data_IF_329676291777
#
_entry.id   IF_329676291777
#
_cell.length_a   1.000
_cell.length_b   1.000
_cell.length_c   1.000
_cell.angle_alpha   90.00
_cell.angle_beta   90.00
_cell.angle_gamma   90.00
#
_symmetry.space_group_name_H-M   'P 1'
#
loop_
_entity.id
_entity.type
_entity.pdbx_description
1 polymer ?
#
# COMPACT_ATOMS: atom_id res chain seq x y z
N UNK A 1 -9.02 -9.55 -10.75
CA UNK A 1 -8.40 -10.19 -8.96
C UNK A 1 -7.49 -8.80 -8.87
N UNK A 2 -7.78 -8.31 -7.59
CA UNK A 2 -7.24 -7.05 -7.58
C UNK A 2 -5.43 -7.02 -7.39
N UNK A 3 -4.90 -5.62 -7.98
CA UNK A 3 -3.56 -5.84 -7.51
C UNK A 3 -3.01 -5.65 -6.24
N UNK A 4 -2.43 -6.62 -5.66
CA UNK A 4 -1.87 -6.41 -4.33
C UNK A 4 -2.46 -6.74 -3.05
N UNK A 5 -3.76 -6.32 -3.03
CA UNK A 5 -4.38 -6.27 -2.01
C UNK A 5 -6.03 -7.00 -2.72
N UNK A 6 -5.99 -8.46 -1.87
CA UNK A 6 -7.38 -9.04 -2.23
C UNK A 6 -8.05 -9.28 -1.16
N UNK A 7 -9.22 -10.38 -1.54
CA UNK A 7 -9.65 -11.33 -0.60
C UNK A 7 -8.71 -12.56 0.37
N UNK A 8 -7.95 -12.69 -0.07
CA UNK A 8 -6.56 -13.13 0.49
C UNK A 8 -5.67 -12.59 1.63
N UNK A 9 -5.56 -11.21 1.09
CA UNK A 9 -4.59 -10.70 2.30
C UNK A 9 -5.49 -10.57 3.69
N UNK A 10 -3.85 -11.16 4.18
CA UNK A 10 -4.32 -11.19 5.80
C UNK A 10 -3.05 -10.14 5.98
N UNK A 11 -3.75 -8.99 6.75
CA UNK A 11 -3.23 -7.63 6.87
C UNK A 11 -2.13 -8.02 8.28
N UNK A 12 -0.89 -7.51 8.70
CA UNK A 12 -0.23 -7.79 10.00
C UNK A 12 0.29 -6.22 9.79
N UNK A 13 0.06 -5.35 10.81
CA UNK A 13 0.13 -4.34 11.06
C UNK A 13 1.85 -4.20 12.25
N UNK A 14 2.78 -3.37 11.63
CA UNK A 14 3.66 -2.79 12.68
C UNK A 14 3.80 -1.42 13.05
N UNK A 15 3.31 -1.59 14.64
CA UNK A 15 3.44 -0.41 15.55
C UNK A 15 2.31 -0.12 15.76
N UNK A 16 1.31 -1.15 15.48
CA UNK A 16 -0.17 -1.11 15.95
C UNK A 16 -0.91 -0.49 17.61
N UNK A 17 0.04 -0.63 18.40
CA UNK A 17 0.24 -0.31 19.49
C UNK A 17 0.12 1.63 19.45
N UNK A 18 0.36 1.92 18.42
CA UNK A 18 1.06 3.44 17.96
C UNK A 18 -0.50 4.24 17.77
N UNK A 19 -0.31 5.91 18.19
CA UNK A 19 -1.84 6.31 17.61
C UNK A 19 -2.52 6.05 16.27
N UNK A 20 -1.57 6.31 15.50
CA UNK A 20 -1.84 6.19 14.32
C UNK A 20 -2.08 4.71 13.46
N UNK A 21 -0.94 3.48 14.17
CA UNK A 21 -1.18 2.43 13.99
C UNK A 21 -2.83 1.93 14.23
N UNK A 22 -2.83 2.33 15.46
CA UNK A 22 -4.12 2.08 16.16
C UNK A 22 -5.35 2.51 15.96
N UNK A 23 -5.09 4.11 15.54
CA UNK A 23 -6.38 4.37 14.67
C UNK A 23 -6.83 3.80 13.47
N UNK A 24 -5.60 3.83 12.24
CA UNK A 24 -6.11 3.15 10.92
C UNK A 24 -5.78 1.74 10.46
N UNK A 25 -5.62 1.07 12.13
CA UNK A 25 -6.06 -0.12 11.75
C UNK A 25 -7.78 -0.42 12.32
N UNK A 26 -8.31 0.10 13.29
CA UNK A 26 -9.60 0.35 13.40
C UNK A 26 -10.43 0.31 12.01
N UNK A 27 -9.77 1.16 11.30
CA UNK A 27 -10.38 1.98 10.34
C UNK A 27 -10.30 0.46 8.77
N UNK A 28 -9.53 0.28 8.51
CA UNK A 28 -9.30 -1.12 8.08
C UNK A 28 -9.69 -2.55 8.04
N UNK A 29 -9.96 -2.50 9.75
CA UNK A 29 -11.07 -3.48 10.33
C UNK A 29 -12.72 -2.98 9.59
N UNK A 30 -12.95 -1.95 9.95
CA UNK A 30 -13.95 -1.40 9.68
C UNK A 30 -14.93 -1.74 8.39
N UNK A 31 -13.56 -1.14 7.49
CA UNK A 31 -13.81 -1.45 5.81
C UNK A 31 -13.77 -3.10 5.17
N UNK A 32 -13.47 -3.76 5.97
CA UNK A 32 -13.42 -5.23 5.97
C UNK A 32 -12.08 -5.97 5.59
N UNK A 33 -11.10 -5.47 6.17
CA UNK A 33 -10.10 -6.23 5.67
C UNK A 33 -9.36 -7.21 7.12
N UNK A 34 -9.39 -7.77 6.68
CA UNK A 34 -7.93 -8.85 7.47
C UNK A 34 -6.92 -8.70 8.06
N UNK A 35 -7.42 -7.79 9.44
CA UNK A 35 -6.65 -8.03 10.34
C UNK A 35 -6.23 -9.26 10.66
N UNK A 36 -4.91 -9.39 11.08
CA UNK A 36 -4.57 -10.64 11.67
C UNK A 36 -3.71 -11.08 12.64
N UNK A 37 -2.68 -9.78 12.61
CA UNK A 37 -1.72 -9.80 13.67
C UNK A 37 -1.38 -7.96 13.84
N UNK A 38 -1.23 -7.84 14.99
CA UNK A 38 -0.08 -6.55 15.21
C UNK A 38 1.65 -6.78 15.70
N UNK A 39 2.32 -6.03 15.40
CA UNK A 39 3.42 -6.05 15.74
C UNK A 39 4.16 -4.79 16.55
N UNK A 40 4.41 -4.64 18.10
CA UNK A 40 5.21 -3.69 18.47
C UNK A 40 6.03 -4.41 20.00
N UNK A 41 6.91 -4.21 19.49
CA UNK A 41 8.20 -4.75 20.43
C UNK A 41 8.31 -4.47 21.74
N UNK A 42 8.40 -5.24 22.63
CA UNK A 42 8.08 -5.13 24.19
C UNK A 42 6.24 -5.10 24.64
N UNK A 43 5.46 -5.56 23.21
CA UNK A 43 4.11 -5.28 23.55
C UNK A 43 3.57 -6.89 23.44
N UNK A 44 4.23 -7.86 23.19
CA UNK A 44 4.01 -9.32 22.52
C UNK A 44 2.90 -9.99 23.36
N UNK A 45 1.94 -10.27 23.48
CA UNK A 45 0.94 -11.09 24.34
C UNK A 45 -0.33 -10.23 25.00
N UNK A 46 -0.17 -9.04 24.16
CA UNK A 46 -1.22 -8.53 24.45
C UNK A 46 -2.19 -7.97 23.66
N UNK A 47 -3.67 -7.81 23.14
CA UNK A 47 -4.70 -7.88 22.36
C UNK A 47 -5.33 -6.40 21.87
N UNK A 48 -4.95 -6.24 20.79
CA UNK A 48 -6.19 -5.16 20.03
C UNK A 48 -7.17 -5.61 19.89
N UNK A 49 -8.39 -4.43 20.28
CA UNK A 49 -9.58 -4.56 19.41
C UNK A 49 -9.86 -6.02 20.25
N UNK A 50 -9.93 -6.67 21.29
CA UNK A 50 -9.93 -8.03 22.15
C UNK A 50 -10.11 -9.05 20.97
N UNK A 51 -9.82 -8.65 20.24
CA UNK A 51 -9.36 -9.63 19.04
C UNK A 51 -8.08 -9.83 18.02
N UNK A 52 -6.91 -8.65 18.09
CA UNK A 52 -6.33 -8.90 17.36
C UNK A 52 -5.26 -9.08 18.18
N UNK A 53 -4.23 -10.20 18.33
CA UNK A 53 -3.22 -10.46 19.03
C UNK A 53 -1.58 -9.64 18.46
N UNK A 54 -1.16 -9.26 19.45
CA UNK A 54 0.33 -8.33 19.08
C UNK A 54 1.42 -9.25 19.76
N UNK A 55 2.91 -9.71 18.82
CA UNK A 55 3.48 -9.94 18.80
C UNK A 55 4.59 -9.23 19.24
N UNK A 56 5.75 -9.70 19.63
CA UNK A 56 7.31 -8.51 19.50
C UNK A 56 7.94 -8.66 18.03
N UNK A 57 7.50 -9.77 17.52
CA UNK A 57 8.21 -9.59 16.15
C UNK A 57 7.41 -9.76 15.00
N UNK A 58 7.66 -9.27 13.80
CA UNK A 58 6.97 -9.98 12.37
C UNK A 58 7.28 -11.75 12.12
N UNK A 59 8.00 -12.02 12.58
CA UNK A 59 8.01 -13.75 12.24
C UNK A 59 7.53 -14.54 13.29
N UNK A 60 7.11 -14.02 14.56
CA UNK A 60 6.34 -14.27 15.34
C UNK A 60 4.91 -14.44 14.87
N UNK A 61 4.35 -13.04 14.26
CA UNK A 61 3.09 -12.83 13.78
C UNK A 61 2.79 -13.65 12.61
N UNK A 62 3.88 -13.86 11.44
CA UNK A 62 4.06 -14.79 10.47
C UNK A 62 3.91 -16.11 10.77
N UNK A 63 4.29 -16.86 11.46
CA UNK A 63 4.35 -18.14 11.98
C UNK A 63 3.11 -18.55 12.52
N UNK A 64 2.18 -17.64 13.62
CA UNK A 64 1.05 -18.07 13.82
C UNK A 64 -0.22 -18.19 13.02
N UNK A 65 -0.39 -16.73 12.39
CA UNK A 65 -1.17 -16.06 11.59
C UNK A 65 -1.40 -16.42 10.23
N UNK A 66 -0.15 -16.86 9.76
CA UNK A 66 -0.06 -16.66 8.14
C UNK A 66 -0.32 -15.07 7.50
N UNK A 67 -0.02 -14.62 7.88
CA UNK A 67 0.25 -12.88 7.37
C UNK A 67 1.09 -12.96 6.17
N UNK A 68 0.55 -12.21 4.97
CA UNK A 68 1.41 -12.02 3.86
C UNK A 68 1.56 -10.60 3.63
N UNK A 69 0.97 -9.33 3.96
CA UNK A 69 0.72 -8.39 3.96
C UNK A 69 0.89 -7.86 5.24
N UNK A 70 2.19 -6.96 4.62
CA UNK A 70 2.24 -5.47 6.55
C UNK A 70 2.23 -4.39 5.66
N UNK A 71 1.82 -3.85 6.69
CA UNK A 71 1.16 -2.47 6.89
C UNK A 71 2.17 -2.04 8.34
N UNK A 72 2.90 -0.53 7.45
CA UNK A 72 4.22 -0.43 8.59
C UNK A 72 3.89 1.44 8.84
N UNK A 73 3.72 1.44 10.47
CA UNK A 73 3.55 2.64 10.90
C UNK A 73 4.47 2.94 12.11
N UNK A 74 5.93 2.51 11.96
CA UNK A 74 7.14 2.37 12.59
C UNK A 74 7.56 4.00 12.63
N UNK A 75 7.77 4.31 13.13
CA UNK A 75 8.63 6.08 13.69
C UNK A 75 10.00 5.92 12.46
N UNK A 76 10.08 7.05 11.32
CA UNK A 76 11.25 7.14 10.63
C UNK A 76 12.34 6.32 11.26
N UNK A 77 13.32 6.63 12.29
CA UNK A 77 14.56 5.90 12.15
C UNK A 77 14.44 4.41 12.56
N UNK A 78 13.56 3.74 12.37
CA UNK A 78 13.17 2.72 12.78
C UNK A 78 12.60 2.22 11.59
N UNK A 79 11.82 2.67 10.88
CA UNK A 79 10.92 1.98 9.56
C UNK A 79 12.09 1.57 8.31
N UNK A 80 13.04 1.59 8.17
CA UNK A 80 13.95 0.70 7.33
C UNK A 80 13.98 -0.59 7.93
N UNK A 81 14.46 -0.91 9.22
CA UNK A 81 14.38 -2.13 9.91
C UNK A 81 13.25 -2.74 9.76
N UNK A 82 12.21 -2.15 10.36
CA UNK A 82 10.79 -2.62 10.13
C UNK A 82 10.32 -2.92 8.76
N UNK A 83 10.98 -2.80 7.47
CA UNK A 83 10.46 -3.02 6.48
C UNK A 83 11.65 -4.23 6.27
N UNK A 84 12.50 -4.30 6.48
CA UNK A 84 13.70 -5.94 6.32
C UNK A 84 13.33 -6.62 7.03
N UNK A 85 12.49 -6.70 8.50
CA UNK A 85 12.14 -7.68 9.72
C UNK A 85 10.91 -8.51 8.71
N UNK A 86 10.15 -7.46 7.90
CA UNK A 86 8.82 -8.33 7.24
C UNK A 86 8.81 -8.91 5.74
N UNK A 87 10.59 -8.35 5.59
CA UNK A 87 10.72 -9.04 4.19
C UNK A 87 11.43 -10.55 4.44
N UNK A 88 11.82 -10.33 5.53
CA UNK A 88 12.74 -11.46 6.35
C UNK A 88 11.98 -12.93 6.70
N UNK A 89 10.77 -12.06 7.19
CA UNK A 89 9.64 -12.91 7.78
C UNK A 89 8.93 -13.86 6.86
N UNK A 90 9.26 -13.05 5.51
CA UNK A 90 8.44 -13.75 4.16
C UNK A 90 7.32 -13.40 4.17
N UNK A 91 7.25 -11.50 4.35
CA UNK A 91 6.06 -11.02 3.97
C UNK A 91 5.83 -10.80 2.39
N UNK A 92 5.06 -11.17 1.64
CA UNK A 92 4.87 -11.65 0.37
C UNK A 92 4.93 -9.23 -0.13
N UNK A 93 4.00 -8.58 0.33
CA UNK A 93 3.58 -7.13 0.12
C UNK A 93 4.04 -6.34 1.46
N UNK A 94 4.95 -5.81 1.25
CA UNK A 94 4.86 -4.46 2.97
C UNK A 94 4.72 -3.27 2.16
N UNK A 95 3.92 -2.25 2.70
CA UNK A 95 2.83 -0.97 2.59
C UNK A 95 3.69 -0.06 3.57
N UNK A 96 4.19 0.91 3.64
CA UNK A 96 4.92 2.00 4.58
C UNK A 96 4.14 2.74 4.04
N UNK A 97 3.94 3.73 5.27
CA UNK A 97 2.95 4.65 5.09
C UNK A 97 3.83 5.84 5.92
N UNK A 98 4.82 5.45 6.59
CA UNK A 98 5.83 6.56 7.44
C UNK A 98 6.89 7.74 6.30
N UNK A 99 6.67 9.19 6.95
CA UNK A 99 7.63 9.73 5.85
C UNK A 99 8.20 9.84 6.94
N UNK A 100 9.40 10.62 6.07
CA UNK A 100 10.81 11.05 6.75
C UNK A 100 11.85 10.09 7.02
N UNK A 101 12.30 8.88 5.84
CA UNK A 101 12.51 8.44 6.30
C UNK A 101 14.26 8.66 5.68
N UNK A 102 15.28 8.32 5.92
CA UNK A 102 16.55 9.20 5.81
C UNK A 102 16.91 8.44 3.99
N UNK A 103 16.99 8.89 3.51
CA UNK A 103 17.11 8.63 1.64
C UNK A 103 18.26 7.57 1.58
N UNK A 104 19.31 7.91 2.46
CA UNK A 104 20.66 6.81 2.63
C UNK A 104 20.11 5.16 3.00
N UNK A 105 18.70 5.48 3.67
CA UNK A 105 18.00 3.86 4.34
C UNK A 105 17.12 3.06 3.30
N UNK A 106 16.19 4.30 2.51
CA UNK A 106 15.60 4.28 1.68
C UNK A 106 15.90 3.46 0.38
N UNK A 107 17.21 3.71 -0.15
CA UNK A 107 17.65 3.30 -1.10
C UNK A 107 18.54 1.92 -0.83
N UNK A 108 18.72 1.57 0.51
CA UNK A 108 19.34 -0.17 1.28
C UNK A 108 17.96 -1.02 1.45
N UNK A 109 17.14 -0.21 1.75
CA UNK A 109 15.76 -0.97 1.69
C UNK A 109 15.08 -1.58 0.47
N UNK A 110 15.16 -0.77 -0.63
CA UNK A 110 14.85 -0.96 -2.00
C UNK A 110 15.82 -1.55 -2.50
N UNK A 111 17.26 -1.54 -2.54
CA UNK A 111 17.87 -2.63 -2.70
C UNK A 111 17.89 -3.86 -2.27
N UNK A 112 17.28 -3.86 -1.03
CA UNK A 112 17.19 -5.50 -0.50
C UNK A 112 15.83 -5.72 -0.55
N UNK A 113 14.07 -4.97 -0.75
CA UNK A 113 13.65 -5.71 -1.32
C UNK A 113 13.05 -6.29 -2.69
N UNK A 114 14.03 -5.21 -3.05
CA UNK A 114 14.26 -5.59 -5.08
C UNK A 114 14.75 -7.05 -5.25
N UNK A 115 15.83 -7.83 -3.82
CA UNK A 115 16.71 -8.82 -4.03
C UNK A 115 16.15 -9.88 -4.07
N UNK A 116 14.64 -9.60 -3.00
CA UNK A 116 13.91 -10.56 -2.07
C UNK A 116 12.71 -11.13 -2.78
N UNK A 117 12.12 -10.79 -3.62
CA UNK A 117 10.77 -10.99 -4.21
C UNK A 117 10.02 -10.74 -4.01
N UNK A 118 9.83 -9.89 -2.60
CA UNK A 118 8.89 -9.38 -1.82
C UNK A 118 8.66 -7.65 -2.49
N UNK A 119 7.67 -7.24 -1.85
CA UNK A 119 7.05 -5.93 -3.10
C UNK A 119 7.10 -5.17 -1.73
N UNK A 120 7.41 -4.10 -2.06
CA UNK A 120 7.67 -2.65 -1.25
C UNK A 120 6.90 -1.49 -2.09
N UNK A 121 5.33 -0.72 -1.41
CA UNK A 121 5.19 0.22 -1.56
C UNK A 121 4.79 1.70 -1.12
N UNK A 122 5.13 2.83 -1.06
CA UNK A 122 5.85 3.22 -0.67
C UNK A 122 7.35 3.57 -0.33
N UNK A 123 8.30 4.12 1.05
CA UNK A 123 7.62 4.52 1.78
C UNK A 123 6.92 6.39 1.60
N UNK A 124 6.25 6.92 2.58
CA UNK A 124 5.55 7.97 2.86
C UNK A 124 4.26 7.46 1.89
N UNK A 125 3.68 7.08 1.70
CA UNK A 125 2.12 6.63 0.73
C UNK A 125 1.07 6.52 1.82
N UNK A 126 -0.01 6.63 1.05
CA UNK A 126 -1.31 6.49 1.83
C UNK A 126 -1.55 5.05 1.69
N UNK A 127 -1.52 3.99 1.22
CA UNK A 127 -1.30 2.96 1.10
C UNK A 127 -2.23 2.29 -0.25
N UNK A 128 -2.84 0.82 0.08
CA UNK A 128 -3.65 0.85 -1.05
C UNK A 128 -5.19 0.44 -0.61
N UNK A 129 -6.40 0.38 -1.62
CA UNK A 129 -7.44 0.26 -1.52
C UNK A 129 -8.17 -0.42 -2.38
N UNK A 130 -8.47 -1.80 -2.11
CA UNK A 130 -9.95 -2.15 -3.38
C UNK A 130 -11.22 -2.39 -2.65
N UNK A 131 -12.18 -1.75 -3.29
CA UNK A 131 -13.35 -1.53 -3.10
C UNK A 131 -14.19 -2.89 -3.49
N UNK A 132 -13.66 -3.78 -4.60
CA UNK A 132 -14.21 -4.70 -4.92
C UNK A 132 -14.14 -5.74 -4.18
N UNK A 133 -12.94 -5.90 -3.30
CA UNK A 133 -12.87 -6.70 -2.74
C UNK A 133 -13.02 -6.50 -1.06
N UNK A 134 -13.55 -5.62 -0.54
CA UNK A 134 -13.14 -4.52 0.28
C UNK A 134 -11.68 -5.03 1.73
N UNK A 135 -11.14 -4.48 0.63
CA UNK A 135 -9.44 -4.65 1.56
C UNK A 135 -8.94 -3.26 1.28
N UNK A 136 -8.89 -2.75 2.47
CA UNK A 136 -7.96 -1.53 3.03
C UNK A 136 -6.62 -1.56 3.96
N UNK A 137 -5.67 -1.42 3.44
CA UNK A 137 -4.29 -1.20 3.65
C UNK A 137 -3.48 0.00 3.65
N UNK A 138 -3.71 1.08 4.82
CA UNK A 138 -3.23 2.12 4.94
C UNK A 138 -4.19 3.11 5.24
N UNK A 139 -4.01 4.33 5.12
CA UNK A 139 -4.67 5.83 5.52
C UNK A 139 -6.27 6.26 4.98
N UNK A 140 -6.02 5.81 3.51
CA UNK A 140 -7.12 6.10 3.04
C UNK A 140 -8.32 6.31 3.39
N UNK A 141 -9.09 7.05 2.97
CA UNK A 141 -10.95 7.55 3.52
C UNK A 141 -11.47 6.53 2.84
N UNK A 142 -12.23 5.46 3.61
CA UNK A 142 -12.80 4.41 2.94
C UNK A 142 -13.73 4.64 2.22
N UNK A 143 -14.82 5.75 2.95
CA UNK A 143 -15.85 6.08 1.98
C UNK A 143 -16.18 6.93 0.87
N UNK A 144 -14.93 7.46 0.42
CA UNK A 144 -15.24 8.46 -0.77
C UNK A 144 -14.79 7.10 -2.00
N UNK A 145 -14.43 5.57 -1.51
CA UNK A 145 -14.45 4.97 -2.90
C UNK A 145 -15.35 4.00 -3.00
N UNK A 146 -15.70 4.11 -4.18
CA UNK A 146 -16.87 2.40 -4.66
C UNK A 146 -16.32 1.63 -5.21
N UNK A 147 -16.56 0.67 -5.44
CA UNK A 147 -16.87 -0.72 -6.23
C UNK A 147 -16.70 -0.56 -7.99
N UNK A 148 -15.67 -0.54 -8.61
CA UNK A 148 -15.73 -0.34 -10.28
C UNK A 148 -14.48 -0.57 -11.25
N UNK A 149 -14.20 0.13 -12.12
CA UNK A 149 -13.24 -0.58 -12.97
C UNK A 149 -12.53 0.67 -13.48
N UNK A 150 -12.08 1.34 -12.48
CA UNK A 150 -11.04 2.25 -12.40
C UNK A 150 -9.73 2.07 -12.06
N UNK A 151 -8.58 1.84 -12.15
CA UNK A 151 -7.14 1.58 -12.01
C UNK A 151 -6.74 3.00 -11.42
N UNK A 152 -6.23 3.53 -10.09
CA UNK A 152 -5.54 4.65 -9.67
C UNK A 152 -4.21 4.55 -8.96
N UNK A 153 -3.10 5.28 -9.44
CA UNK A 153 -2.08 5.02 -9.31
C UNK A 153 -1.54 6.62 -9.14
N UNK A 154 -1.27 6.43 -7.66
CA UNK A 154 -0.47 8.03 -7.70
C UNK A 154 0.62 8.50 -6.70
N UNK A 155 1.14 9.23 -6.68
CA UNK A 155 2.13 9.73 -6.02
C UNK A 155 1.71 10.23 -4.89
N UNK A 156 0.73 11.31 -4.59
CA UNK A 156 0.03 12.06 -3.61
C UNK A 156 -0.90 11.50 -3.23
N UNK A 157 -1.19 11.61 -1.90
CA UNK A 157 -2.05 11.18 -1.15
C UNK A 157 -3.82 11.92 -1.43
N UNK A 158 -3.06 13.32 -1.02
CA UNK A 158 -4.10 13.79 -1.07
C UNK A 158 -5.09 14.30 -2.61
N UNK A 159 -4.56 14.59 -3.41
CA UNK A 159 -5.15 14.06 -4.85
C UNK A 159 -5.66 13.15 -5.03
N UNK A 160 -5.05 11.94 -5.02
CA UNK A 160 -6.18 10.83 -5.10
C UNK A 160 -7.20 10.64 -4.45
N UNK A 161 -7.22 11.54 -3.13
CA UNK A 161 -8.43 11.44 -2.54
C UNK A 161 -9.81 12.31 -3.35
N UNK A 162 -9.21 13.27 -3.73
CA UNK A 162 -9.75 14.31 -4.96
C UNK A 162 -10.18 13.62 -6.09
N UNK A 163 -9.64 13.43 -6.51
CA UNK A 163 -10.04 12.35 -8.09
C UNK A 163 -10.80 11.70 -8.05
N UNK A 164 -11.03 10.63 -6.53
CA UNK A 164 -11.71 9.58 -6.47
C UNK A 164 -12.96 10.17 -5.70
N UNK A 165 -13.00 11.28 -5.19
CA UNK A 165 -14.36 11.98 -4.49
C UNK A 165 -14.87 12.85 -5.84
N UNK A 166 -14.39 13.13 -6.91
CA UNK A 166 -15.09 13.60 -7.91
C UNK A 166 -15.13 12.33 -8.78
N UNK A 167 -14.87 11.25 -9.32
CA UNK A 167 -15.48 10.37 -9.90
C UNK A 167 -16.32 9.06 -9.41
N UNK A 168 -16.27 8.99 -8.25
CA UNK A 168 -17.39 8.29 -7.52
C UNK A 168 -18.99 8.54 -7.72
N UNK A 169 -18.80 9.84 -7.15
CA UNK A 169 -20.35 10.63 -7.35
C UNK A 169 -21.39 10.31 -8.84
N UNK A 170 -19.98 10.42 -9.60
CA UNK A 170 -20.39 10.31 -11.07
C UNK A 170 -20.80 8.70 -11.72
N UNK A 171 -20.69 7.82 -10.74
CA UNK A 171 -20.94 6.68 -10.63
C UNK A 171 -19.43 5.73 -11.37
N UNK A 172 -18.31 6.42 -11.48
CA UNK A 172 -17.22 5.85 -11.90
C UNK A 172 -16.03 5.46 -10.86
N UNK A 173 -17.01 3.81 -10.32
CA UNK A 173 -16.05 3.54 -9.32
C UNK A 173 -14.63 2.94 -9.67
N UNK A 174 -13.94 2.04 -8.26
CA UNK A 174 -12.55 2.21 -8.24
C UNK A 174 -12.27 0.35 -8.52
N UNK A 175 -11.16 -0.31 -9.51
CA UNK A 175 -11.07 -1.30 -9.16
C UNK A 175 -10.01 -1.59 -7.55
N UNK A 176 -8.81 -0.73 -7.98
CA UNK A 176 -8.05 -0.81 -6.69
C UNK A 176 -7.43 0.68 -7.23
N UNK A 177 -7.16 1.51 -6.18
CA UNK A 177 -6.21 2.46 -6.00
C UNK A 177 -4.91 2.43 -4.97
N UNK A 178 -4.20 2.77 -5.49
CA UNK A 178 -2.55 2.59 -5.03
C UNK A 178 -1.72 4.23 -4.92
N UNK A 179 -1.50 4.05 -4.26
CA UNK A 179 -0.51 5.14 -3.39
C UNK A 179 1.19 4.92 -3.10
N UNK A 180 1.64 5.22 -4.56
CA UNK A 180 3.11 4.92 -4.38
C UNK A 180 3.89 5.82 -3.69
N UNK A 181 3.45 6.55 -3.34
CA UNK A 181 4.23 7.81 -2.18
C UNK A 181 4.94 9.07 -3.17
N UNK A 182 5.46 9.76 -2.38
CA UNK A 182 5.88 11.26 -2.65
C UNK A 182 7.44 10.97 -2.78
N UNK A 183 7.80 9.90 -1.91
CA UNK A 183 9.08 10.42 -1.92
C UNK A 183 10.45 10.07 -3.35
N UNK A 184 12.04 10.48 -3.06
CA UNK A 184 12.66 10.42 -4.11
C UNK A 184 13.10 8.74 -4.86
N UNK A 185 12.82 8.19 -3.81
CA UNK A 185 12.99 6.58 -3.39
C UNK A 185 11.92 6.01 -2.88
N UNK A 186 11.11 5.41 -3.74
CA UNK A 186 10.51 4.38 -3.20
C UNK A 186 10.03 3.03 -3.80
N UNK A 187 9.59 1.79 -3.13
CA UNK A 187 9.91 0.53 -3.67
C UNK A 187 9.18 -0.06 -4.55
N UNK A 188 8.00 0.72 -5.06
CA UNK A 188 7.52 0.65 -6.49
C UNK A 188 7.23 1.87 -7.25
N UNK A 189 7.02 1.73 -8.47
CA UNK A 189 6.86 3.09 -9.56
C UNK A 189 5.47 2.61 -10.54
N UNK A 190 4.94 3.80 -10.74
CA UNK A 190 4.38 4.13 -12.31
C UNK A 190 4.37 2.43 -13.24
N UNK A 191 5.58 2.27 -13.66
CA UNK A 191 5.61 1.81 -14.33
C UNK A 191 5.07 0.22 -13.94
N UNK A 192 5.58 -0.36 -12.93
CA UNK A 192 5.01 -1.74 -12.13
C UNK A 192 3.16 -1.74 -12.00
N UNK A 193 3.07 -0.22 -11.57
CA UNK A 193 1.85 -0.46 -11.57
C UNK A 193 0.94 -0.40 -12.84
N UNK A 194 1.42 -0.14 -14.10
CA UNK A 194 0.84 0.34 -15.24
C UNK A 194 0.85 -1.23 -15.70
N UNK A 195 1.72 -1.82 -15.26
CA UNK A 195 1.91 -3.00 -15.89
C UNK A 195 1.20 -4.20 -15.21
N UNK A 196 0.91 -3.90 -13.76
CA UNK A 196 -0.45 -4.90 -13.53
C UNK A 196 -1.81 -4.63 -13.48
N UNK A 197 -2.03 -3.27 -13.93
CA UNK A 197 -3.33 -2.42 -14.23
C UNK A 197 -3.32 -3.04 -15.70
N UNK A 198 -2.42 -3.00 -16.78
CA UNK A 198 -3.00 -3.58 -17.87
C UNK A 198 -2.98 -5.01 -18.00
N UNK A 199 -2.69 -6.16 -16.64
CA UNK A 199 -3.16 -7.33 -16.42
C UNK A 199 -4.24 -7.58 -15.95
N UNK A 200 -4.67 -6.84 -15.22
CA UNK A 200 -6.30 -7.06 -14.39
C UNK A 200 -7.00 -6.71 -15.33
N UNK A 201 -7.91 -7.73 -15.58
CA UNK A 201 -9.18 -8.11 -15.97
C UNK A 201 -10.33 -7.58 -15.37
N UNK A 202 -9.71 -6.27 -14.03
CA UNK A 202 -11.14 -5.96 -13.24
C UNK A 202 -10.98 -4.53 -13.82
N UNK A 203 -9.66 -3.83 -14.15
CA UNK A 203 -9.77 -2.82 -14.81
C UNK A 203 -9.94 -2.54 -16.24
N UNK A 204 -10.44 -1.55 -16.44
CA UNK A 204 -10.91 -1.00 -17.78
C UNK A 204 -9.99 0.55 -18.17
N UNK A 205 -9.71 1.02 -17.31
CA UNK A 205 -9.28 2.50 -17.69
C UNK A 205 -8.39 2.82 -16.51
N UNK A 206 -7.15 3.73 -16.34
CA UNK A 206 -6.20 3.94 -15.19
C UNK A 206 -6.37 4.93 -15.44
N UNK A 207 -6.29 5.45 -14.29
CA UNK A 207 -6.00 7.60 -13.70
C UNK A 207 -4.66 7.36 -13.19
N UNK A 208 -3.82 8.29 -13.76
CA UNK A 208 -2.36 7.94 -13.19
C UNK A 208 -2.14 9.64 -12.78
N UNK A 209 -1.38 9.97 -11.41
CA UNK A 209 -1.46 11.30 -10.76
C UNK A 209 -0.27 11.21 -10.15
N UNK A 210 0.71 11.69 -10.92
CA UNK A 210 1.99 12.25 -11.14
C UNK A 210 2.28 13.51 -10.23
N UNK A 211 3.48 14.13 -9.66
CA UNK A 211 3.88 15.06 -9.20
C UNK A 211 5.07 15.68 -10.08
N UNK A 212 5.59 17.25 -9.70
CA UNK A 212 6.57 17.81 -10.52
C UNK A 212 7.96 17.18 -9.85
N UNK A 213 9.13 16.84 -10.78
CA UNK A 213 10.45 16.38 -10.50
C UNK A 213 10.90 15.13 -10.24
N UNK A 214 11.74 14.49 -11.41
CA UNK A 214 12.61 13.18 -11.35
C UNK A 214 11.82 12.61 -12.61
N UNK A 215 12.31 11.79 -13.42
CA UNK A 215 11.55 10.99 -14.65
C UNK A 215 10.54 9.85 -14.66
N UNK A 216 10.05 9.77 -13.54
CA UNK A 216 9.77 8.79 -13.66
C UNK A 216 7.72 8.68 -14.01
N UNK A 217 7.70 9.96 -14.63
CA UNK A 217 6.08 10.29 -15.66
C UNK A 217 6.41 10.43 -16.61
N UNK A 218 7.86 10.59 -17.07
CA UNK A 218 8.24 10.20 -18.53
C UNK A 218 8.67 8.70 -18.86
N UNK A 219 9.48 8.27 -17.75
CA UNK A 219 9.46 6.54 -18.06
C UNK A 219 8.01 5.94 -17.98
N UNK A 220 6.74 6.13 -17.12
CA UNK A 220 5.33 5.74 -17.33
C UNK A 220 4.84 6.23 -18.58
N UNK A 221 5.05 7.63 -19.53
CA UNK A 221 4.55 7.58 -20.28
C UNK A 221 5.37 6.65 -21.44
N UNK A 222 6.61 6.72 -22.04
CA UNK A 222 6.71 5.69 -22.79
C UNK A 222 6.17 4.25 -22.54
N UNK A 223 6.54 4.14 -21.23
CA UNK A 223 5.78 2.43 -21.09
C UNK A 223 4.41 2.49 -21.18
N UNK A 224 3.76 3.15 -20.84
CA UNK A 224 1.94 3.42 -22.00
C UNK A 224 2.37 3.32 -23.64
N UNK A 225 2.67 4.03 -23.65
CA UNK A 225 2.95 3.87 -25.49
C UNK A 225 3.63 2.76 -25.68
N UNK A 226 4.04 2.10 -25.36
CA UNK A 226 4.50 0.68 -25.39
C UNK A 226 3.94 -0.58 -25.14
N UNK A 227 3.21 -0.95 -23.79
CA UNK A 227 2.94 -2.22 -23.11
C UNK A 227 1.43 -1.64 -22.99
N UNK A 228 0.81 -0.86 -22.66
CA UNK A 228 -0.69 -0.09 -22.04
C UNK A 228 -1.92 0.19 -23.25
N UNK A 229 -2.88 -0.83 -23.20
CA UNK A 229 -3.98 -1.09 -24.20
C UNK A 229 -4.86 -0.14 -23.81
N UNK A 230 -4.55 -0.32 -22.69
CA UNK A 230 -6.16 0.42 -21.62
C UNK A 230 -6.14 2.02 -21.83
N UNK A 231 -7.30 2.63 -21.81
CA UNK A 231 -7.54 4.39 -21.56
C UNK A 231 -6.44 4.47 -20.54
N UNK A 232 -5.49 5.49 -20.38
CA UNK A 232 -4.83 5.88 -18.86
C UNK A 232 -5.00 7.79 -19.26
N UNK A 233 -5.48 8.42 -18.46
CA UNK A 233 -5.63 9.52 -18.01
C UNK A 233 -4.58 10.15 -16.70
N UNK A 234 -3.98 10.79 -17.12
CA UNK A 234 -2.47 11.39 -16.40
C UNK A 234 -2.85 12.86 -16.05
N UNK A 235 -2.92 13.04 -14.30
CA UNK A 235 -2.58 14.48 -14.02
C UNK A 235 -1.16 14.52 -13.46
N UNK A 236 -0.64 15.96 -13.95
CA UNK A 236 0.71 16.35 -13.60
C UNK A 236 0.55 17.51 -12.78
#
# INVERSE_FOLDING_TARGET
MSIFAGKDTRLLVQGITGQEGSYHTARCIDYGTKVVAGVTPGKGGQVFEDKIPVYDTVKQGVDETKANTSLVFVPPPFAAEAIIEAVDAGIETVICITEGIPVSDSIKVCEYVNRSGSRLIGPNCPGIISPIDKVKAGIMPGHVYAPGRVGVVSRSGTLTYEAVGQLTPLGIGQSTCVGIGGDPVSGSDFVDMLGLFEKDDATDAIVMIGEIGGTKEQEAAEFIQSNVSKPVISLI
#
